data_IF_660525755694
#
_entry.id   IF_660525755694
#
_cell.length_a   1.000
_cell.length_b   1.000
_cell.length_c   1.000
_cell.angle_alpha   90.00
_cell.angle_beta   90.00
_cell.angle_gamma   90.00
#
_symmetry.space_group_name_H-M   'P 1'
#
loop_
_entity.id
_entity.type
_entity.pdbx_description
1 polymer ?
#
# COMPACT_ATOMS: atom_id res chain seq x y z
N UNK A 1 6.86 -14.34 6.99
CA UNK A 1 6.51 -12.76 7.54
C UNK A 1 5.63 -12.23 7.02
N UNK A 2 4.80 -10.98 7.41
CA UNK A 2 4.13 -10.45 6.84
C UNK A 2 4.29 -8.70 7.56
N UNK A 3 4.19 -7.85 6.72
CA UNK A 3 4.69 -6.70 7.28
C UNK A 3 3.33 -6.04 6.41
N UNK A 4 2.70 -5.25 7.58
CA UNK A 4 1.60 -4.32 7.36
C UNK A 4 1.34 -2.97 7.79
N UNK A 5 1.29 -2.09 6.69
CA UNK A 5 1.29 -0.38 7.37
C UNK A 5 -0.12 0.14 6.67
N UNK A 6 -0.16 0.97 7.29
CA UNK A 6 -2.03 1.32 7.70
C UNK A 6 -1.48 3.12 7.92
N UNK A 7 -2.52 3.81 6.38
CA UNK A 7 -2.42 5.24 6.63
C UNK A 7 -3.84 5.49 6.40
N UNK A 8 -4.26 6.38 7.54
CA UNK A 8 -5.79 7.16 7.75
C UNK A 8 -5.79 7.83 6.74
N UNK A 9 -6.93 8.08 5.71
CA UNK A 9 -7.63 9.26 5.47
C UNK A 9 -8.86 9.72 6.04
N UNK A 10 -9.13 11.16 5.75
CA UNK A 10 -10.62 11.75 5.69
C UNK A 10 -11.11 11.23 5.02
N UNK A 11 -12.31 10.39 5.16
CA UNK A 11 -13.47 10.01 4.23
C UNK A 11 -14.17 11.23 3.21
N UNK A 12 -14.50 11.35 2.13
CA UNK A 12 -15.43 12.40 1.20
C UNK A 12 -16.46 12.79 1.82
N UNK A 13 -17.33 11.72 2.12
CA UNK A 13 -18.37 12.53 3.11
C UNK A 13 -18.25 13.09 4.60
N UNK A 14 -16.89 13.49 4.93
CA UNK A 14 -16.88 13.97 6.08
C UNK A 14 -17.53 12.71 7.56
N UNK A 15 -17.99 11.72 7.55
CA UNK A 15 -18.27 10.85 7.84
C UNK A 15 -17.65 10.35 8.98
N UNK A 16 -16.30 10.61 8.91
CA UNK A 16 -15.21 9.61 9.73
C UNK A 16 -14.10 9.23 8.60
N UNK A 17 -13.12 8.41 9.26
CA UNK A 17 -11.51 7.82 8.40
C UNK A 17 -11.84 7.14 8.11
N UNK A 18 -11.30 6.93 6.95
CA UNK A 18 -10.78 5.05 6.44
C UNK A 18 -9.18 5.02 6.12
N UNK A 19 -8.70 3.68 6.47
CA UNK A 19 -7.73 3.11 6.11
C UNK A 19 -6.97 2.79 4.88
N UNK A 20 -5.98 2.95 4.49
CA UNK A 20 -5.11 2.27 3.26
C UNK A 20 -4.34 1.67 3.98
N UNK A 21 -4.20 0.32 3.22
CA UNK A 21 -3.09 -0.56 3.81
C UNK A 21 -1.99 -0.90 2.81
N UNK A 22 -0.63 -1.48 3.36
CA UNK A 22 0.09 -2.50 2.53
C UNK A 22 0.69 -2.71 2.86
N UNK A 23 0.36 -4.31 2.13
CA UNK A 23 0.78 -5.63 2.59
C UNK A 23 2.01 -6.02 2.01
N UNK A 24 3.08 -6.31 2.67
CA UNK A 24 4.41 -6.90 1.97
C UNK A 24 4.64 -8.35 2.54
N UNK A 25 4.59 -9.33 1.86
CA UNK A 25 5.23 -10.55 2.02
C UNK A 25 6.67 -10.86 1.92
N UNK A 26 7.29 -10.71 3.31
CA UNK A 26 8.90 -11.21 3.36
C UNK A 26 9.08 -12.70 2.46
N UNK A 27 9.23 -12.30 1.63
CA UNK A 27 9.32 -13.87 0.53
C UNK A 27 11.52 -13.40 -0.03
N UNK A 28 11.78 -14.89 -0.27
CA UNK A 28 13.36 -14.27 -1.05
C UNK A 28 13.66 -12.88 -1.58
N UNK A 29 12.89 -12.89 -2.43
CA UNK A 29 13.09 -11.65 -3.26
C UNK A 29 13.16 -10.33 -2.77
N UNK A 30 12.23 -9.82 -1.65
CA UNK A 30 12.36 -8.90 -0.66
C UNK A 30 13.37 -9.16 0.07
N UNK A 31 13.65 -10.09 0.99
CA UNK A 31 14.63 -10.55 1.84
C UNK A 31 16.06 -9.74 1.24
N UNK A 32 16.29 -10.16 0.11
CA UNK A 32 17.91 -10.06 -1.15
C UNK A 32 17.64 -8.80 -1.23
N UNK A 33 16.31 -7.73 -1.48
CA UNK A 33 16.40 -6.33 -1.90
C UNK A 33 16.61 -5.55 -0.38
N UNK A 34 16.39 -5.98 0.90
CA UNK A 34 16.70 -5.17 2.10
C UNK A 34 17.92 -5.25 2.32
N UNK A 35 18.32 -7.23 1.73
CA UNK A 35 20.11 -7.08 2.21
C UNK A 35 20.93 -6.40 1.22
N UNK A 36 21.12 -5.74 0.14
CA UNK A 36 21.40 -5.55 -0.16
C UNK A 36 21.69 -4.00 -0.53
N UNK A 37 20.68 -3.66 0.23
CA UNK A 37 19.81 -2.44 0.69
C UNK A 37 19.18 -1.32 -0.89
N UNK A 38 18.99 -2.01 -1.58
CA UNK A 38 18.14 -1.67 -2.45
C UNK A 38 16.48 -1.68 -2.36
N UNK A 39 16.28 -0.69 -1.10
CA UNK A 39 14.60 -0.73 -0.62
C UNK A 39 13.85 -0.48 -1.60
N UNK A 40 14.78 0.76 -2.74
CA UNK A 40 13.56 1.49 -3.54
C UNK A 40 13.14 0.65 -4.80
N UNK A 41 13.28 -0.37 -4.48
CA UNK A 41 12.62 -1.66 -5.80
C UNK A 41 11.92 -2.50 -5.43
N UNK A 42 11.78 -2.38 -4.09
CA UNK A 42 10.42 -3.50 -3.34
C UNK A 42 9.08 -3.09 -3.98
N UNK A 43 8.83 -1.60 -4.08
CA UNK A 43 7.60 -1.37 -4.77
C UNK A 43 7.08 -2.22 -5.81
N UNK A 44 8.13 -2.41 -6.86
CA UNK A 44 8.39 -3.43 -7.98
C UNK A 44 7.78 -4.37 -7.74
N UNK A 45 8.60 -5.29 -6.90
CA UNK A 45 8.54 -6.31 -6.40
C UNK A 45 7.26 -6.82 -5.71
N UNK A 46 6.74 -5.76 -5.31
CA UNK A 46 5.33 -6.24 -4.56
C UNK A 46 4.31 -5.90 -5.72
N UNK A 47 4.49 -5.21 -6.38
CA UNK A 47 3.25 -5.52 -7.68
C UNK A 47 3.43 -6.74 -8.16
N UNK A 48 4.06 -7.45 -8.69
CA UNK A 48 4.52 -8.73 -9.07
C UNK A 48 3.96 -9.45 -7.94
N UNK A 49 4.14 -9.21 -6.92
CA UNK A 49 3.91 -10.21 -5.64
C UNK A 49 2.23 -10.40 -5.29
N UNK A 50 1.38 -9.59 -6.22
CA UNK A 50 -0.17 -9.77 -5.84
C UNK A 50 -0.57 -11.19 -5.64
N UNK A 51 0.09 -12.26 -6.30
CA UNK A 51 -0.74 -13.66 -6.07
C UNK A 51 -0.39 -13.88 -5.01
N UNK A 52 0.54 -13.42 -4.14
CA UNK A 52 1.33 -14.37 -2.68
C UNK A 52 0.39 -12.88 -1.66
N UNK A 53 -0.40 -12.37 -2.27
CA UNK A 53 -1.80 -11.31 -1.09
C UNK A 53 -0.37 -9.62 -1.16
N UNK A 54 0.22 -9.54 -1.38
CA UNK A 54 1.21 -7.93 -1.62
C UNK A 54 0.21 -7.01 -1.98
N UNK A 55 -0.09 -5.58 -1.09
CA UNK A 55 -0.51 -4.71 -1.85
C UNK A 55 0.25 -3.47 -1.38
N UNK A 56 0.50 -2.67 -2.80
CA UNK A 56 1.31 -1.07 -2.29
C UNK A 56 0.31 -0.40 -1.73
N UNK A 57 0.54 0.51 -1.09
CA UNK A 57 -0.17 1.54 -0.62
C UNK A 57 -0.67 2.23 -1.97
N UNK A 58 -0.02 2.52 -2.54
CA UNK A 58 -0.41 3.71 -3.79
C UNK A 58 -1.60 2.81 -4.41
N UNK A 59 -1.49 1.35 -4.44
CA UNK A 59 -2.69 0.70 -5.21
C UNK A 59 -4.07 0.60 -3.80
N UNK A 60 -3.97 0.26 -3.32
CA UNK A 60 -4.23 0.59 -1.92
C UNK A 60 -5.07 2.00 -1.48
N UNK A 61 -5.07 3.18 -1.80
CA UNK A 61 -5.19 4.30 -1.80
C UNK A 61 -6.05 4.72 -3.76
N UNK A 62 -5.54 4.07 -4.50
CA UNK A 62 -6.02 4.35 -5.82
C UNK A 62 -7.76 3.47 -5.64
N UNK A 63 -7.79 2.55 -5.26
CA UNK A 63 -9.02 1.88 -4.42
C UNK A 63 -10.31 2.70 -3.82
N UNK A 64 -9.32 3.41 -2.90
CA UNK A 64 -10.32 4.15 -2.23
C UNK A 64 -11.06 5.19 -2.75
N UNK A 65 -10.06 6.19 -3.34
CA UNK A 65 -10.17 6.94 -4.44
C UNK A 65 -11.47 6.67 -5.34
N UNK A 66 -11.41 5.59 -6.36
CA UNK A 66 -11.73 4.91 -7.09
C UNK A 66 -13.79 4.37 -6.39
N UNK A 67 -13.37 3.79 -5.47
CA UNK A 67 -14.46 3.58 -4.34
C UNK A 67 -15.23 4.81 -4.41
N UNK A 68 -14.54 5.93 -3.80
CA UNK A 68 -15.32 7.57 -3.91
C UNK A 68 -15.59 7.02 -2.11
N UNK A 69 -14.50 6.57 -1.30
CA UNK A 69 -14.48 6.72 -0.35
C UNK A 69 -13.44 7.92 0.22
N UNK A 70 -12.61 7.71 -0.50
CA UNK A 70 -11.47 9.38 -0.37
C UNK A 70 -11.45 10.20 -1.79
N UNK A 71 -11.35 11.92 -1.96
CA UNK A 71 -11.19 12.55 -2.58
C UNK A 71 -9.50 12.32 -3.30
N UNK A 72 -9.60 12.58 -4.65
CA UNK A 72 -8.33 13.05 -5.59
C UNK A 72 -7.03 13.79 -4.62
N UNK A 73 -7.68 15.01 -3.73
CA UNK A 73 -7.00 16.19 -2.87
C UNK A 73 -6.28 15.09 -1.93
N UNK A 74 -7.16 14.51 -1.35
CA UNK A 74 -7.18 13.72 0.02
C UNK A 74 -5.99 12.95 -0.19
N UNK A 75 -6.08 12.06 -0.85
CA UNK A 75 -4.90 10.69 -1.29
C UNK A 75 -3.37 11.73 -1.34
N UNK A 76 -3.06 13.12 -1.45
CA UNK A 76 -1.79 13.58 -1.83
C UNK A 76 -2.02 13.94 -0.59
N UNK A 77 -2.52 13.88 0.92
CA UNK A 77 -2.45 14.78 2.32
C UNK A 77 -1.80 13.52 2.72
#
# INVERSE_FOLDING_TARGET
NMVVTQKLFKKKDGSGRVGAFEVMVCNPPIKNLIREAKIHQIPSVMQTGQREGMITMEKSIEDLVGRGDISNAEKNS
#
